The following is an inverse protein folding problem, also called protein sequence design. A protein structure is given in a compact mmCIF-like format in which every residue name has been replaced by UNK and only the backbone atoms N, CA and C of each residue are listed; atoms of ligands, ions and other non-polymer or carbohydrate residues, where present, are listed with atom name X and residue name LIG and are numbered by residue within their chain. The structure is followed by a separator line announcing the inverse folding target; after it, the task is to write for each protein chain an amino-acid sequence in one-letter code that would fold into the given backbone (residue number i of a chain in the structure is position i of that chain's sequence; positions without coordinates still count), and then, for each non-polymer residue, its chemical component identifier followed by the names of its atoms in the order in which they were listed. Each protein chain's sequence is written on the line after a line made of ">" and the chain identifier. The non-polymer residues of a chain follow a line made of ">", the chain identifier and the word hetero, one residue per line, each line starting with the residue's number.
data_IF_307588361722
#
_entry.id   IF_307588361722
#
_cell.length_a   1.000
_cell.length_b   1.000
_cell.length_c   1.000
_cell.angle_alpha   90.00
_cell.angle_beta   90.00
_cell.angle_gamma   90.00
#
_symmetry.space_group_name_H-M   'P 1'
#
loop_
_entity.id
_entity.type
_entity.pdbx_description
1 polymer ?
#
# COMPACT_ATOMS: atom_id res chain seq x y z
N UNK A 1 46.57 -30.21 -24.21
CA UNK A 1 45.89 -30.25 -23.48
C UNK A 1 44.77 -31.78 -23.87
N UNK A 2 44.16 -31.55 -23.01
CA UNK A 2 43.25 -33.17 -22.77
C UNK A 2 42.13 -32.77 -24.00
N UNK A 3 41.53 -33.45 -24.69
CA UNK A 3 40.41 -33.90 -25.27
C UNK A 3 39.00 -33.64 -24.36
N UNK A 4 38.05 -33.41 -24.51
CA UNK A 4 37.34 -32.80 -23.70
C UNK A 4 37.11 -32.00 -22.28
N UNK A 5 38.38 -31.21 -22.55
CA UNK A 5 39.03 -30.25 -21.12
C UNK A 5 37.56 -29.67 -20.89
N UNK A 6 37.75 -29.24 -19.34
CA UNK A 6 37.01 -28.09 -19.23
C UNK A 6 36.97 -27.23 -19.85
N UNK A 7 37.54 -26.30 -20.19
CA UNK A 7 37.29 -24.61 -21.18
C UNK A 7 36.74 -25.66 -22.40
N UNK A 8 36.89 -26.22 -22.73
CA UNK A 8 36.36 -26.72 -24.09
C UNK A 8 35.09 -27.49 -23.86
N UNK A 9 34.03 -27.94 -22.77
CA UNK A 9 32.91 -28.07 -22.48
C UNK A 9 32.21 -26.43 -22.21
N UNK A 10 32.69 -25.84 -21.27
CA UNK A 10 32.46 -24.26 -20.69
C UNK A 10 32.24 -23.48 -22.41
N UNK A 11 33.05 -23.36 -23.07
CA UNK A 11 32.95 -22.73 -24.34
C UNK A 11 32.33 -23.69 -25.18
N UNK A 12 31.48 -24.99 -25.12
CA UNK A 12 30.94 -25.76 -25.99
C UNK A 12 29.88 -24.77 -26.65
N UNK A 13 29.37 -25.08 -28.02
CA UNK A 13 28.01 -24.55 -28.15
C UNK A 13 27.04 -24.79 -28.00
N UNK A 14 26.26 -24.40 -27.58
CA UNK A 14 25.03 -23.98 -25.95
C UNK A 14 25.43 -24.65 -25.00
N UNK A 15 26.75 -24.03 -24.44
CA UNK A 15 27.26 -24.50 -23.52
C UNK A 15 27.25 -23.82 -22.19
N UNK A 16 27.69 -23.57 -21.39
CA UNK A 16 27.51 -23.28 -20.11
C UNK A 16 27.57 -21.98 -19.92
N UNK A 17 28.49 -21.09 -21.11
CA UNK A 17 29.26 -19.70 -20.62
C UNK A 17 27.82 -18.81 -21.79
N UNK A 18 27.92 -19.61 -22.87
CA UNK A 18 26.26 -19.06 -23.69
C UNK A 18 25.39 -18.85 -22.80
N UNK A 19 24.70 -19.59 -22.13
CA UNK A 19 23.64 -20.15 -21.54
C UNK A 19 23.84 -18.41 -20.04
N UNK A 20 24.95 -18.87 -19.89
CA UNK A 20 24.95 -17.61 -18.46
C UNK A 20 24.97 -16.25 -19.33
N UNK A 21 25.46 -15.23 -20.22
CA UNK A 21 25.48 -14.84 -21.39
C UNK A 21 24.01 -14.38 -21.66
N UNK A 22 23.02 -15.22 -22.16
CA UNK A 22 21.66 -15.19 -22.19
C UNK A 22 21.10 -15.09 -21.37
N UNK A 23 21.48 -15.06 -19.72
CA UNK A 23 20.90 -14.76 -18.60
C UNK A 23 21.01 -13.39 -18.24
N UNK A 24 22.33 -13.05 -18.48
CA UNK A 24 23.13 -11.54 -18.54
C UNK A 24 22.46 -10.83 -19.24
N UNK A 25 22.22 -10.87 -21.01
CA UNK A 25 21.20 -10.13 -21.75
C UNK A 25 19.73 -10.17 -21.35
N UNK A 26 19.33 -11.25 -20.52
CA UNK A 26 18.27 -10.90 -20.12
C UNK A 26 17.45 -10.58 -18.85
N UNK A 27 18.94 -10.35 -18.60
CA UNK A 27 18.93 -9.17 -16.87
C UNK A 27 19.37 -8.18 -17.34
N UNK A 28 20.06 -7.52 -18.30
CA UNK A 28 19.99 -6.20 -18.98
C UNK A 28 19.09 -5.33 -19.44
N UNK A 29 17.92 -6.36 -20.07
CA UNK A 29 16.75 -6.03 -20.77
C UNK A 29 16.07 -6.03 -19.73
N UNK A 30 15.74 -6.19 -18.51
CA UNK A 30 15.11 -6.26 -17.32
C UNK A 30 15.27 -4.15 -16.73
N UNK A 31 16.49 -4.16 -16.52
CA UNK A 31 17.41 -3.18 -16.03
C UNK A 31 16.02 -2.14 -16.27
N UNK A 32 16.01 -1.42 -17.35
CA UNK A 32 15.45 -0.21 -18.25
C UNK A 32 13.81 -0.16 -17.15
N UNK A 33 13.48 -1.32 -17.42
CA UNK A 33 11.89 -1.65 -16.91
C UNK A 33 11.92 -1.41 -15.34
N UNK A 34 12.49 -1.73 -14.55
CA UNK A 34 12.96 -1.55 -13.04
C UNK A 34 13.09 -0.24 -12.71
N UNK A 35 13.95 0.43 -13.83
CA UNK A 35 14.24 1.76 -13.58
C UNK A 35 12.68 2.42 -13.79
N UNK A 36 12.26 2.33 -14.50
CA UNK A 36 10.67 2.73 -14.97
C UNK A 36 9.64 2.34 -13.98
N UNK A 37 9.67 1.72 -12.67
CA UNK A 37 8.72 1.51 -11.63
C UNK A 37 9.05 2.98 -10.85
N UNK A 38 10.62 3.18 -10.90
CA UNK A 38 10.48 4.62 -9.57
C UNK A 38 9.64 5.24 -9.84
N UNK A 39 9.11 5.79 -10.90
CA UNK A 39 8.12 7.38 -11.11
C UNK A 39 6.77 7.02 -10.65
N UNK A 40 6.61 5.90 -10.94
CA UNK A 40 4.94 4.80 -10.60
C UNK A 40 4.98 4.50 -8.87
N UNK A 41 6.10 3.70 -8.29
CA UNK A 41 6.08 4.00 -6.90
C UNK A 41 6.32 5.75 -5.89
N UNK A 42 6.60 6.74 -6.61
CA UNK A 42 6.67 8.07 -5.97
C UNK A 42 5.09 8.28 -6.40
N UNK A 43 4.21 7.97 -7.54
CA UNK A 43 2.72 8.64 -7.65
C UNK A 43 2.42 7.96 -6.49
N UNK A 44 2.26 7.09 -6.42
CA UNK A 44 1.60 5.62 -5.35
C UNK A 44 1.47 6.33 -4.13
N UNK A 45 2.72 6.98 -3.95
CA UNK A 45 3.56 7.12 -2.72
C UNK A 45 2.62 8.74 -2.28
N UNK A 46 2.47 9.30 -3.11
CA UNK A 46 1.44 10.76 -3.17
C UNK A 46 0.37 10.39 -3.05
N UNK A 47 -0.37 9.39 -3.79
CA UNK A 47 -1.67 8.76 -3.45
C UNK A 47 -2.20 8.62 -2.20
N UNK A 48 -1.22 7.81 -1.77
CA UNK A 48 -2.00 7.90 -0.53
C UNK A 48 -1.33 8.34 0.53
N UNK A 49 -0.55 9.33 0.53
CA UNK A 49 -0.25 10.74 1.23
C UNK A 49 -1.66 11.34 1.52
N UNK A 50 -1.86 11.91 0.26
CA UNK A 50 -3.52 12.35 0.14
C UNK A 50 -4.39 11.72 0.66
N UNK A 51 -4.66 10.42 0.27
CA UNK A 51 -5.62 9.33 1.16
C UNK A 51 -5.61 9.18 2.69
N UNK A 52 -4.15 9.68 3.09
CA UNK A 52 -3.96 9.50 5.31
C UNK A 52 -4.96 10.89 5.18
N UNK A 53 -4.70 12.07 4.41
CA UNK A 53 -4.92 13.52 4.88
C UNK A 53 -7.06 13.29 4.85
N UNK A 54 -7.50 12.42 3.89
CA UNK A 54 -9.18 12.53 4.09
C UNK A 54 -9.41 11.40 5.21
N UNK A 55 -9.04 10.18 5.15
CA UNK A 55 -8.84 8.97 6.07
C UNK A 55 -9.00 9.56 7.63
N UNK A 56 -8.13 10.12 8.06
CA UNK A 56 -8.29 10.71 9.20
C UNK A 56 -9.43 11.32 9.71
N UNK A 57 -9.77 12.85 9.39
CA UNK A 57 -10.56 13.29 9.24
C UNK A 57 -12.50 12.35 9.25
N UNK A 58 -12.41 11.45 8.47
CA UNK A 58 -13.83 10.65 8.24
C UNK A 58 -13.61 9.48 9.90
N UNK A 59 -12.76 9.06 10.64
CA UNK A 59 -12.07 8.38 11.51
C UNK A 59 -13.07 9.50 12.70
N UNK A 60 -12.60 10.71 12.63
CA UNK A 60 -13.14 10.72 13.78
C UNK A 60 -14.54 11.83 13.67
N UNK A 61 -15.43 12.14 11.85
CA UNK A 61 -16.53 12.39 12.12
C UNK A 61 -17.02 11.10 12.59
N UNK A 62 -17.11 9.74 12.18
CA UNK A 62 -17.39 8.06 12.34
C UNK A 62 -17.80 8.16 14.07
N UNK A 63 -16.71 8.52 15.01
CA UNK A 63 -16.85 8.86 16.07
C UNK A 63 -17.86 10.24 16.88
N UNK A 64 -18.06 10.72 15.88
CA UNK A 64 -18.84 11.93 16.68
C UNK A 64 -20.41 12.44 16.30
N UNK A 65 -20.86 11.42 15.65
CA UNK A 65 -22.13 10.80 14.91
C UNK A 65 -23.11 11.29 16.15
N UNK A 66 -23.58 12.67 16.10
CA UNK A 66 -24.38 12.32 17.66
C UNK A 66 -25.84 11.66 17.08
N UNK A 67 -26.09 10.33 17.52
CA UNK A 67 -27.34 9.72 17.19
C UNK A 67 -28.75 10.10 17.48
N UNK A 68 -29.61 10.65 16.57
CA UNK A 68 -30.87 11.68 16.92
C UNK A 68 -31.64 10.48 17.37
N UNK A 69 -31.89 10.68 18.61
CA UNK A 69 -33.08 10.51 19.14
C UNK A 69 -32.68 10.37 20.82
N UNK A 70 -31.53 10.28 21.45
CA UNK A 70 -31.32 10.29 22.79
C UNK A 70 -31.58 11.54 23.23
N UNK A 71 -32.89 12.37 23.28
CA UNK A 71 -33.78 13.67 23.87
C UNK A 71 -33.88 12.74 25.05
N UNK A 72 -33.42 13.08 26.17
CA UNK A 72 -34.12 12.60 27.41
C UNK A 72 -35.59 12.85 27.75
N UNK A 73 -36.23 11.33 27.62
CA UNK A 73 -37.33 11.22 27.86
C UNK A 73 -36.95 10.97 29.85
N UNK A 74 -37.00 12.27 30.47
CA UNK A 74 -37.08 12.54 31.74
C UNK A 74 -38.13 13.13 32.05
N UNK A 75 -39.09 12.16 32.49
CA UNK A 75 -40.60 12.62 32.62
C UNK A 75 -40.50 13.75 33.92
N UNK A 76 -41.46 14.56 34.18
CA UNK A 76 -41.98 15.80 34.77
C UNK A 76 -42.34 15.07 35.84
N UNK A 77 -42.40 15.99 37.29
CA UNK A 77 -43.65 16.74 37.58
C UNK A 77 -43.16 18.02 37.66
N UNK A 78 -44.40 18.90 37.17
CA UNK A 78 -45.13 20.33 37.94
C UNK A 78 -45.37 20.21 39.91
N UNK A 79 -44.69 20.77 40.15
CA UNK A 79 -45.17 21.00 41.35
C UNK A 79 -45.72 22.66 42.10
N UNK A 80 -47.12 22.57 41.62
CA UNK A 80 -47.93 23.78 41.48
C UNK A 80 -47.78 23.56 43.32
N UNK A 81 -46.76 24.76 43.96
CA UNK A 81 -47.19 24.91 45.63
C UNK A 81 -48.25 26.35 45.58
N UNK A 82 -49.50 26.41 45.67
CA UNK A 82 -50.19 27.36 46.18
C UNK A 82 -50.11 27.36 47.75
N UNK A 83 -49.45 28.53 48.44
CA UNK A 83 -49.92 28.95 49.47
C UNK A 83 -50.06 30.14 49.41
N UNK A 84 -51.52 30.72 49.86
CA UNK A 84 -52.33 30.09 50.84
C UNK A 84 -51.54 30.52 52.26
N UNK A 85 -51.62 31.73 52.60
CA UNK A 85 -52.14 33.00 53.66
C UNK A 85 -52.56 34.09 53.00
#
# INVERSE_FOLDING_TARGET
>A
LAEGGLVEKLTARDGPLEQLADVADTLNRLAPGLEALAPTIETLREAVSTLSLVVNPLSNIAERIPMPGRRRSGSRPLNTEIDAE
#
